data_IF_215764556816
#
_entry.id   IF_215764556816
#
_cell.length_a   1.000
_cell.length_b   1.000
_cell.length_c   1.000
_cell.angle_alpha   90.00
_cell.angle_beta   90.00
_cell.angle_gamma   90.00
#
_symmetry.space_group_name_H-M   'P 1'
#
loop_
_entity.id
_entity.type
_entity.pdbx_description
1 polymer ?
#
# COMPACT_ATOMS: atom_id res chain seq x y z
N UNK A 1 -84.37 -49.46 6.63
CA UNK A 1 -84.99 -48.83 5.68
C UNK A 1 -83.84 -47.94 5.36
N UNK A 2 -83.33 -47.00 5.87
CA UNK A 2 -82.30 -45.81 5.19
C UNK A 2 -81.23 -46.53 4.93
N UNK A 3 -80.84 -47.94 4.96
CA UNK A 3 -79.32 -48.35 4.66
C UNK A 3 -79.96 -48.88 3.15
N UNK A 4 -81.16 -49.57 3.11
CA UNK A 4 -81.20 -50.10 1.91
C UNK A 4 -81.87 -48.90 0.70
N UNK A 5 -82.45 -47.67 1.11
CA UNK A 5 -82.50 -47.08 -0.15
C UNK A 5 -80.95 -46.27 -0.42
N UNK A 6 -79.91 -46.13 0.12
CA UNK A 6 -79.02 -45.79 0.22
C UNK A 6 -78.07 -46.53 -0.81
N UNK A 7 -78.07 -47.80 -0.52
CA UNK A 7 -77.80 -49.24 -1.11
C UNK A 7 -78.27 -49.49 -2.44
N UNK A 8 -79.35 -48.49 -3.08
CA UNK A 8 -80.35 -48.64 -4.31
C UNK A 8 -79.57 -47.14 -4.94
N UNK A 9 -79.68 -46.38 -4.11
CA UNK A 9 -79.37 -44.90 -5.01
C UNK A 9 -77.75 -45.15 -5.34
N UNK A 10 -76.54 -45.61 -4.40
CA UNK A 10 -75.63 -46.12 -4.58
C UNK A 10 -75.49 -46.88 -6.57
N UNK A 11 -76.67 -48.28 -6.57
CA UNK A 11 -76.85 -49.03 -7.24
C UNK A 11 -77.22 -48.32 -8.67
N UNK A 12 -77.76 -47.23 -8.63
CA UNK A 12 -78.72 -45.95 -9.37
C UNK A 12 -77.66 -45.50 -10.29
N UNK A 13 -76.73 -44.48 -9.17
CA UNK A 13 -75.81 -44.10 -9.64
C UNK A 13 -74.41 -45.06 -10.23
N UNK A 14 -74.16 -46.07 -9.57
CA UNK A 14 -73.40 -46.86 -10.47
C UNK A 14 -73.56 -47.52 -11.57
N UNK A 15 -75.23 -47.42 -12.11
CA UNK A 15 -75.54 -47.94 -14.04
C UNK A 15 -75.25 -46.55 -14.59
N UNK A 16 -75.81 -45.63 -13.89
CA UNK A 16 -76.07 -43.88 -14.71
C UNK A 16 -73.97 -43.85 -14.99
N UNK A 17 -73.49 -43.83 -14.19
CA UNK A 17 -72.17 -43.79 -14.18
C UNK A 17 -70.89 -44.77 -15.23
N UNK A 18 -71.37 -45.72 -14.87
CA UNK A 18 -70.80 -47.19 -15.86
C UNK A 18 -71.44 -46.59 -17.41
N UNK A 19 -72.96 -46.78 -17.73
CA UNK A 19 -73.52 -46.33 -18.83
C UNK A 19 -72.60 -45.08 -19.47
N UNK A 20 -72.55 -43.73 -18.72
CA UNK A 20 -72.10 -42.48 -19.09
C UNK A 20 -70.57 -42.33 -19.78
N UNK A 21 -69.87 -43.44 -19.13
CA UNK A 21 -68.71 -43.39 -19.60
C UNK A 21 -68.46 -44.50 -20.37
N UNK A 22 -68.70 -45.37 -20.59
CA UNK A 22 -69.19 -46.94 -21.43
C UNK A 22 -68.02 -47.80 -20.83
N UNK A 23 -67.41 -47.74 -19.79
CA UNK A 23 -66.74 -48.64 -18.55
C UNK A 23 -66.80 -49.27 -17.38
N UNK A 24 -66.70 -50.81 -17.15
CA UNK A 24 -67.12 -51.32 -15.91
C UNK A 24 -66.62 -50.32 -14.54
N UNK A 25 -67.38 -50.40 -13.34
CA UNK A 25 -67.06 -49.38 -12.04
C UNK A 25 -65.91 -50.22 -11.88
N UNK A 26 -65.47 -51.02 -11.60
CA UNK A 26 -63.86 -51.86 -11.26
C UNK A 26 -62.67 -51.29 -12.40
N UNK A 27 -62.96 -50.78 -13.35
CA UNK A 27 -61.87 -50.31 -14.46
C UNK A 27 -62.00 -48.02 -13.90
N UNK A 28 -62.96 -47.67 -13.46
CA UNK A 28 -63.31 -46.83 -13.44
C UNK A 28 -62.47 -46.40 -11.72
N UNK A 29 -62.88 -47.10 -10.91
CA UNK A 29 -62.60 -46.91 -9.39
C UNK A 29 -60.64 -47.38 -9.52
N UNK A 30 -59.91 -48.38 -10.54
CA UNK A 30 -59.05 -47.96 -10.81
C UNK A 30 -58.20 -46.63 -11.36
N UNK A 31 -59.34 -46.12 -12.12
CA UNK A 31 -58.58 -45.10 -13.21
C UNK A 31 -58.57 -43.82 -12.21
N UNK A 32 -59.51 -43.93 -10.75
CA UNK A 32 -59.80 -42.51 -9.81
C UNK A 32 -58.66 -42.99 -9.05
N UNK A 33 -58.20 -44.18 -8.55
CA UNK A 33 -57.26 -44.43 -7.79
C UNK A 33 -55.94 -43.91 -8.44
N UNK A 34 -55.48 -44.28 -9.30
CA UNK A 34 -54.32 -43.98 -10.11
C UNK A 34 -54.14 -42.76 -10.13
N UNK A 35 -55.35 -41.61 -10.42
CA UNK A 35 -55.60 -39.86 -10.36
C UNK A 35 -55.11 -39.45 -9.24
N UNK A 36 -55.81 -40.12 -8.16
CA UNK A 36 -55.48 -39.68 -6.45
C UNK A 36 -53.86 -39.98 -6.17
N UNK A 37 -53.65 -41.33 -6.48
CA UNK A 37 -52.06 -41.41 -6.44
C UNK A 37 -51.34 -40.52 -7.29
N UNK A 38 -51.22 -40.17 -8.39
CA UNK A 38 -50.27 -39.00 -9.29
C UNK A 38 -50.70 -37.57 -8.94
N UNK A 39 -52.16 -37.92 -7.97
CA UNK A 39 -52.39 -36.49 -7.45
C UNK A 39 -51.74 -35.81 -6.47
N UNK A 40 -51.29 -37.36 -5.60
CA UNK A 40 -50.66 -37.19 -4.20
C UNK A 40 -49.22 -36.99 -4.50
N UNK A 41 -49.08 -37.83 -5.21
CA UNK A 41 -47.24 -37.29 -6.11
C UNK A 41 -47.10 -35.93 -5.77
N UNK A 42 -48.16 -35.46 -6.67
CA UNK A 42 -47.56 -34.39 -7.19
C UNK A 42 -47.50 -33.36 -6.21
N UNK A 43 -48.89 -33.47 -5.17
CA UNK A 43 -49.20 -32.34 -3.94
C UNK A 43 -47.28 -32.36 -3.12
N UNK A 44 -47.04 -33.89 -2.49
CA UNK A 44 -45.86 -34.01 -2.06
C UNK A 44 -44.27 -33.63 -3.12
N UNK A 45 -44.51 -33.11 -3.97
CA UNK A 45 -43.38 -32.62 -4.77
C UNK A 45 -43.17 -31.28 -4.96
N UNK A 46 -44.51 -30.76 -5.28
CA UNK A 46 -44.94 -29.13 -4.73
C UNK A 46 -44.53 -28.50 -3.52
N UNK A 47 -44.49 -29.41 -2.27
CA UNK A 47 -44.18 -29.04 -1.29
C UNK A 47 -43.12 -28.98 -0.62
N UNK A 48 -42.48 -30.13 -1.23
CA UNK A 48 -40.42 -30.33 -1.04
C UNK A 48 -40.35 -28.85 -1.88
N UNK A 49 -40.97 -28.34 -3.39
CA UNK A 49 -40.10 -27.66 -3.99
C UNK A 49 -40.81 -26.15 -3.12
N UNK A 50 -42.25 -26.09 -2.41
CA UNK A 50 -41.76 -24.98 -1.94
C UNK A 50 -40.63 -24.78 -0.57
N UNK A 51 -40.60 -25.59 0.18
CA UNK A 51 -40.05 -25.63 1.64
C UNK A 51 -38.31 -25.19 1.25
N UNK A 52 -37.87 -25.85 -0.57
CA UNK A 52 -36.97 -25.38 -0.94
C UNK A 52 -36.44 -24.46 -1.41
N UNK A 53 -37.55 -23.70 -1.53
CA UNK A 53 -37.94 -22.36 -2.02
C UNK A 53 -37.47 -20.96 -0.74
N UNK A 54 -38.64 -21.60 0.20
CA UNK A 54 -38.01 -20.46 1.58
C UNK A 54 -37.05 -20.73 1.96
N UNK A 55 -36.30 -22.19 2.05
CA UNK A 55 -34.74 -21.78 2.67
C UNK A 55 -33.82 -21.46 1.93
N UNK A 56 -33.83 -21.13 0.10
CA UNK A 56 -33.01 -20.24 -0.65
C UNK A 56 -33.27 -18.73 -0.01
N UNK A 57 -34.54 -18.59 -0.12
CA UNK A 57 -34.78 -17.13 0.21
C UNK A 57 -34.48 -16.21 0.83
N UNK A 58 -34.72 -17.44 2.52
CA UNK A 58 -33.73 -17.26 3.81
C UNK A 58 -31.96 -17.01 3.64
N UNK A 59 -31.44 -18.14 2.64
CA UNK A 59 -30.27 -17.80 2.45
C UNK A 59 -29.59 -16.73 1.70
N UNK A 60 -30.90 -16.14 0.61
CA UNK A 60 -30.60 -15.12 0.17
C UNK A 60 -30.41 -13.70 1.35
N UNK A 61 -31.30 -13.63 1.82
CA UNK A 61 -31.98 -12.33 2.60
C UNK A 61 -30.64 -12.42 3.67
N UNK A 62 -30.08 -13.38 3.65
CA UNK A 62 -28.58 -13.57 5.14
C UNK A 62 -27.68 -12.93 4.41
N UNK A 63 -27.46 -13.52 2.82
CA UNK A 63 -26.22 -13.18 1.88
C UNK A 63 -26.72 -11.59 1.72
N UNK A 64 -27.33 -10.81 1.64
CA UNK A 64 -28.28 -9.67 1.61
C UNK A 64 -27.28 -8.98 2.38
N UNK A 65 -27.85 -9.02 3.85
CA UNK A 65 -27.58 -8.61 5.29
C UNK A 65 -25.90 -8.22 5.39
N UNK A 66 -25.55 -9.33 5.01
CA UNK A 66 -23.82 -9.43 5.06
C UNK A 66 -23.16 -9.22 4.24
N UNK A 67 -23.99 -8.60 2.86
CA UNK A 67 -22.84 -7.64 1.72
C UNK A 67 -23.43 -6.63 1.88
N UNK A 68 -24.69 -5.80 2.73
CA UNK A 68 -24.40 -4.91 3.19
C UNK A 68 -23.72 -4.08 4.35
N UNK A 69 -23.32 -5.04 5.12
CA UNK A 69 -22.70 -4.73 6.44
C UNK A 69 -21.03 -4.65 5.61
N UNK A 70 -20.40 -5.67 4.52
CA UNK A 70 -19.03 -4.95 4.42
C UNK A 70 -19.26 -4.03 3.40
N UNK A 71 -20.07 -3.62 2.43
CA UNK A 71 -19.80 -2.48 2.16
C UNK A 71 -20.31 -0.85 3.31
N UNK A 72 -20.54 -0.94 4.46
CA UNK A 72 -20.63 -0.12 5.20
C UNK A 72 -19.04 -0.15 5.72
N UNK A 73 -18.68 -1.31 5.87
CA UNK A 73 -17.73 -1.33 6.36
C UNK A 73 -16.75 -0.69 5.75
N UNK A 74 -16.55 -1.14 4.59
CA UNK A 74 -15.52 -0.68 2.75
C UNK A 74 -15.78 0.71 2.90
N UNK A 75 -17.01 1.04 2.65
CA UNK A 75 -17.04 2.79 2.50
C UNK A 75 -16.52 3.51 3.93
N UNK A 76 -16.86 2.81 5.05
CA UNK A 76 -15.90 3.69 6.17
C UNK A 76 -14.62 3.15 6.38
N UNK A 77 -13.64 2.22 5.63
CA UNK A 77 -12.47 2.37 5.16
C UNK A 77 -11.76 3.20 3.93
N UNK A 78 -12.46 2.97 3.11
CA UNK A 78 -12.39 4.07 2.37
C UNK A 78 -12.30 5.27 2.45
N UNK A 79 -12.83 6.03 3.03
CA UNK A 79 -13.33 7.32 3.76
C UNK A 79 -11.75 7.75 4.62
N UNK A 80 -11.60 6.49 5.64
CA UNK A 80 -10.90 6.98 6.57
C UNK A 80 -9.00 6.91 5.97
N UNK A 81 -9.28 6.31 4.43
CA UNK A 81 -7.59 5.76 3.88
C UNK A 81 -7.60 7.32 3.02
N UNK A 82 -8.79 7.79 2.78
CA UNK A 82 -8.91 9.05 1.59
C UNK A 82 -8.28 10.62 2.62
N UNK A 83 -8.92 10.37 3.93
CA UNK A 83 -8.63 11.52 4.63
C UNK A 83 -7.31 11.76 4.76
N UNK A 84 -6.69 10.15 5.55
CA UNK A 84 -5.59 10.04 5.52
C UNK A 84 -4.39 10.52 4.31
N UNK A 85 -4.69 10.31 3.15
CA UNK A 85 -3.97 10.50 1.71
C UNK A 85 -4.03 11.76 1.46
N UNK A 86 -5.37 12.46 2.42
CA UNK A 86 -5.43 13.89 1.73
C UNK A 86 -4.40 14.53 2.84
N UNK A 87 -4.06 14.20 3.93
CA UNK A 87 -3.41 14.68 5.04
C UNK A 87 -1.77 14.50 5.09
N UNK A 88 -1.34 13.34 4.23
CA UNK A 88 -0.04 13.01 3.56
C UNK A 88 0.40 13.90 2.46
N UNK A 89 -0.72 14.14 1.49
CA UNK A 89 -0.59 15.36 0.56
C UNK A 89 -0.07 16.83 0.88
N UNK A 90 -0.83 16.74 1.89
CA UNK A 90 -0.77 18.21 2.27
C UNK A 90 0.20 18.61 3.25
N UNK A 91 0.95 17.58 3.84
CA UNK A 91 2.54 17.69 4.17
C UNK A 91 3.51 17.27 3.28
N UNK A 92 3.17 16.62 2.31
CA UNK A 92 4.24 16.41 1.24
C UNK A 92 4.41 17.72 0.51
N UNK A 93 3.44 18.40 0.05
CA UNK A 93 3.42 19.86 -0.91
C UNK A 93 3.94 20.72 0.81
N UNK A 94 4.06 20.64 1.72
CA UNK A 94 4.54 21.58 3.10
C UNK A 94 6.35 21.43 2.74
N UNK A 95 6.74 20.14 3.10
CA UNK A 95 7.92 19.61 2.70
C UNK A 95 8.73 20.15 1.33
N UNK A 96 7.47 20.09 0.17
CA UNK A 96 8.09 20.60 -1.27
C UNK A 96 8.97 22.04 -1.02
N UNK A 97 7.38 23.11 -0.29
CA UNK A 97 8.05 24.48 -0.65
C UNK A 97 8.92 24.71 0.23
N UNK A 98 9.42 24.00 1.66
CA UNK A 98 10.45 24.07 2.77
C UNK A 98 11.80 23.63 2.02
N UNK A 99 11.60 22.83 1.42
CA UNK A 99 13.24 21.82 0.01
C UNK A 99 13.25 23.66 -0.95
N UNK A 100 11.83 24.05 -1.71
CA UNK A 100 12.12 25.13 -1.89
C UNK A 100 13.22 26.35 -2.00
N UNK A 101 12.41 26.83 -0.27
CA UNK A 101 13.00 27.76 0.19
C UNK A 101 14.79 27.41 0.38
N UNK A 102 15.14 26.01 1.37
CA UNK A 102 16.71 25.81 1.43
C UNK A 102 17.17 26.09 -0.19
N UNK A 103 16.95 25.08 -1.13
CA UNK A 103 17.68 25.37 -2.41
C UNK A 103 17.97 26.77 -2.86
N UNK A 104 16.65 27.86 -2.58
CA UNK A 104 16.78 29.12 -2.97
C UNK A 104 18.14 30.15 -1.73
N UNK A 105 17.95 29.09 -0.58
CA UNK A 105 19.03 29.96 0.30
C UNK A 105 20.50 29.11 -0.17
N UNK A 106 20.71 28.65 -0.01
CA UNK A 106 21.95 27.83 -0.85
C UNK A 106 22.67 28.16 -2.42
N UNK A 107 21.66 28.97 -3.00
CA UNK A 107 22.01 29.59 -4.20
C UNK A 107 22.36 31.00 -4.00
N UNK A 108 21.82 31.85 -2.85
CA UNK A 108 22.24 32.75 -2.58
C UNK A 108 23.48 33.01 -1.90
N UNK A 109 23.36 31.86 -0.72
CA UNK A 109 24.94 31.61 -0.26
C UNK A 109 26.28 31.75 -1.32
N UNK A 110 26.02 30.22 -2.39
CA UNK A 110 27.11 30.24 -3.08
C UNK A 110 27.25 31.37 -3.91
N UNK A 111 26.41 32.73 -3.83
CA UNK A 111 27.00 33.61 -5.10
C UNK A 111 27.24 34.66 -3.95
N UNK A 112 27.27 34.63 -3.05
CA UNK A 112 28.08 35.46 -1.78
C UNK A 112 29.50 34.91 -1.81
N UNK A 113 29.71 33.33 -2.00
CA UNK A 113 31.07 33.09 -1.76
C UNK A 113 31.56 33.20 -2.87
N UNK A 114 31.18 33.11 -3.96
CA UNK A 114 31.76 33.27 -5.46
C UNK A 114 32.28 34.63 -5.40
N UNK A 115 31.66 35.93 -4.97
CA UNK A 115 31.82 37.14 -4.77
C UNK A 115 32.83 37.53 -3.57
N UNK A 116 33.03 36.14 -2.69
CA UNK A 116 34.05 36.79 -1.46
C UNK A 116 35.31 36.15 -1.61
N UNK A 117 35.26 35.33 -2.76
CA UNK A 117 36.74 34.31 -2.98
C UNK A 117 37.70 35.82 -3.65
N UNK A 118 37.31 36.71 -4.96
CA UNK A 118 38.55 37.50 -5.49
C UNK A 118 39.03 38.19 -4.62
N UNK A 119 37.91 38.54 -3.80
CA UNK A 119 38.44 39.82 -3.26
C UNK A 119 39.43 39.38 -1.55
N UNK A 120 39.31 38.00 -0.73
CA UNK A 120 40.43 37.77 -0.27
C UNK A 120 41.58 37.13 -1.34
N UNK A 121 41.89 36.95 -2.38
CA UNK A 121 43.16 36.76 -3.31
C UNK A 121 43.39 38.19 -3.84
N UNK A 122 42.77 39.19 -3.74
CA UNK A 122 43.12 40.76 -4.12
C UNK A 122 43.53 41.22 -2.87
N UNK A 123 43.19 40.56 -1.28
CA UNK A 123 43.41 41.35 -0.36
C UNK A 123 44.82 40.63 -0.09
N UNK A 124 45.20 39.52 -0.36
CA UNK A 124 46.42 38.48 0.32
C UNK A 124 47.68 39.33 -0.98
N UNK A 125 47.01 39.31 -2.21
CA UNK A 125 48.36 40.58 -3.65
C UNK A 125 48.37 41.80 -2.49
N UNK A 126 47.76 42.25 -2.26
CA UNK A 126 47.92 43.83 -1.71
C UNK A 126 48.63 43.75 -0.06
N UNK A 127 48.59 42.96 0.49
CA UNK A 127 49.27 42.38 2.27
C UNK A 127 50.62 41.96 1.46
N UNK A 128 51.06 40.89 0.09
CA UNK A 128 52.07 40.87 -0.20
C UNK A 128 53.00 41.78 -0.48
N UNK A 129 52.49 42.91 -1.33
CA UNK A 129 52.63 43.99 -1.75
C UNK A 129 53.30 44.75 -0.68
N UNK A 130 52.69 45.24 0.10
CA UNK A 130 52.49 46.11 1.70
C UNK A 130 53.84 45.34 2.29
N UNK A 131 53.80 44.34 2.66
CA UNK A 131 55.02 43.85 3.12
C UNK A 131 56.75 43.53 2.44
N UNK A 132 56.08 43.55 1.20
CA UNK A 132 57.38 44.25 0.11
C UNK A 132 57.64 45.62 0.23
N UNK A 133 56.89 46.43 0.34
CA UNK A 133 57.49 47.42 0.32
C UNK A 133 58.16 48.42 1.84
N UNK A 134 57.40 47.58 2.69
CA UNK A 134 57.62 47.99 4.51
C UNK A 134 59.39 47.66 4.25
N UNK A 135 59.86 46.75 2.93
CA UNK A 135 61.38 46.44 3.17
C UNK A 135 62.20 47.50 2.76
N UNK A 136 61.52 48.24 2.06
CA UNK A 136 62.07 49.75 1.03
C UNK A 136 62.00 50.72 1.75
N UNK A 137 63.08 51.12 1.91
CA UNK A 137 63.28 51.80 3.15
C UNK A 137 62.84 53.40 2.66
N UNK A 138 62.43 54.26 3.29
CA UNK A 138 62.21 56.00 3.27
C UNK A 138 62.11 56.34 2.54
N UNK A 139 61.49 57.09 1.43
CA UNK A 139 61.17 58.32 1.30
C UNK A 139 59.94 58.40 0.39
N UNK A 140 58.94 58.89 0.67
CA UNK A 140 57.64 60.03 0.01
C UNK A 140 56.48 59.80 0.81
N UNK A 141 56.44 61.08 1.65
CA UNK A 141 55.62 60.52 2.79
C UNK A 141 54.40 61.41 3.21
N UNK A 142 53.40 61.50 1.83
CA UNK A 142 52.31 62.44 2.13
C UNK A 142 51.22 61.76 1.09
N UNK A 143 51.72 60.73 0.41
CA UNK A 143 50.44 60.14 -0.80
C UNK A 143 50.30 58.72 -0.37
N UNK A 144 51.14 58.17 0.29
CA UNK A 144 51.60 57.14 0.96
C UNK A 144 50.48 56.95 2.21
N UNK A 145 51.10 58.07 3.23
CA UNK A 145 49.96 57.90 4.80
C UNK A 145 48.46 57.97 4.20
N UNK A 146 48.34 59.15 3.14
CA UNK A 146 46.40 58.52 2.63
C UNK A 146 46.11 57.70 2.37
N UNK A 147 47.06 56.34 1.66
CA UNK A 147 46.51 55.62 0.79
C UNK A 147 46.68 54.29 2.23
N UNK A 148 47.53 54.31 3.02
CA UNK A 148 47.76 53.62 4.58
C UNK A 148 46.28 53.99 5.25
N UNK A 149 46.16 55.32 5.81
CA UNK A 149 44.44 55.29 6.36
C UNK A 149 43.58 54.56 6.12
N UNK A 150 43.35 54.96 4.44
CA UNK A 150 42.21 54.37 3.60
C UNK A 150 42.43 52.62 3.29
N UNK A 151 43.42 52.13 3.86
CA UNK A 151 43.53 50.74 3.66
C UNK A 151 43.06 50.49 5.01
N UNK A 152 43.78 51.34 6.23
CA UNK A 152 43.08 51.03 7.52
C UNK A 152 41.94 51.01 7.57
N UNK A 153 41.08 51.61 7.32
CA UNK A 153 39.63 51.87 7.56
C UNK A 153 38.67 50.40 6.55
N UNK A 154 39.25 50.17 5.48
CA UNK A 154 38.82 48.60 4.64
C UNK A 154 39.09 47.61 5.35
N UNK A 155 40.20 47.55 6.29
CA UNK A 155 40.57 46.29 6.57
C UNK A 155 39.82 46.02 8.57
N UNK A 156 39.20 47.91 8.70
CA UNK A 156 38.43 47.21 9.70
C UNK A 156 36.79 46.98 9.58
N UNK A 157 36.20 47.11 8.18
CA UNK A 157 34.91 46.89 7.82
C UNK A 157 35.53 45.35 7.06
N UNK A 158 36.16 45.45 6.84
CA UNK A 158 36.53 43.48 6.91
C UNK A 158 36.42 42.75 8.05
N UNK A 159 37.23 43.28 9.13
CA UNK A 159 37.21 42.12 10.48
C UNK A 159 35.43 42.48 11.04
N UNK A 160 34.93 43.31 10.84
CA UNK A 160 33.39 43.53 11.33
C UNK A 160 33.07 42.56 10.80
N UNK A 161 32.87 42.34 8.97
CA UNK A 161 32.31 41.65 8.10
C UNK A 161 32.62 39.94 8.59
N UNK A 162 33.90 39.35 8.86
CA UNK A 162 34.34 38.54 9.30
C UNK A 162 33.65 38.13 10.58
N UNK A 163 33.50 39.09 11.68
CA UNK A 163 32.81 38.34 12.93
C UNK A 163 31.33 38.16 12.72
N UNK A 164 30.96 38.91 11.79
CA UNK A 164 29.33 38.55 11.79
C UNK A 164 29.30 37.19 10.91
N UNK A 165 30.31 36.86 10.10
CA UNK A 165 30.30 35.45 9.36
C UNK A 165 30.38 35.04 10.37
N UNK A 166 31.71 34.75 11.45
CA UNK A 166 31.75 33.88 12.24
C UNK A 166 30.63 33.45 13.24
N UNK A 167 30.04 34.68 13.53
CA UNK A 167 28.75 34.46 14.21
C UNK A 167 27.58 33.34 13.68
N UNK A 168 27.47 34.11 12.54
CA UNK A 168 26.55 33.26 11.42
C UNK A 168 26.62 31.47 11.90
N UNK A 169 27.75 31.44 11.38
CA UNK A 169 28.39 30.02 11.39
C UNK A 169 27.94 29.43 12.53
N UNK A 170 28.53 29.68 13.40
CA UNK A 170 28.02 29.34 14.86
C UNK A 170 26.74 28.97 15.13
N UNK A 171 25.72 29.83 14.47
CA UNK A 171 24.60 29.32 14.54
C UNK A 171 24.04 28.42 13.69
N UNK A 172 24.32 28.18 12.55
CA UNK A 172 24.31 27.07 11.45
C UNK A 172 25.05 25.95 12.46
N UNK A 173 26.04 25.68 13.15
CA UNK A 173 26.21 24.66 13.90
C UNK A 173 25.43 24.18 14.84
N UNK A 174 24.96 25.35 15.41
CA UNK A 174 23.49 24.92 16.48
C UNK A 174 22.76 24.25 16.24
N UNK A 175 22.08 25.15 14.74
CA UNK A 175 21.22 24.52 14.28
C UNK A 175 21.19 22.91 13.31
N UNK A 176 22.31 22.88 12.69
CA UNK A 176 22.63 21.65 12.73
C UNK A 176 22.50 20.26 13.44
N UNK A 177 23.17 20.48 14.44
CA UNK A 177 23.29 19.54 15.71
C UNK A 177 21.70 19.55 16.18
N UNK A 178 20.95 20.13 16.09
CA UNK A 178 19.67 20.04 16.72
C UNK A 178 18.87 19.30 15.70
N UNK A 179 18.69 19.97 14.48
CA UNK A 179 18.37 19.25 13.13
C UNK A 179 18.78 17.65 13.19
N UNK A 180 19.87 17.03 13.41
CA UNK A 180 20.40 15.66 13.10
C UNK A 180 20.01 15.09 14.59
N UNK A 181 20.20 15.93 15.99
CA UNK A 181 19.48 15.10 17.05
C UNK A 181 17.86 14.75 16.88
N UNK A 182 17.54 15.69 16.02
CA UNK A 182 15.53 15.58 15.92
C UNK A 182 15.42 14.13 14.77
N UNK A 183 16.34 14.19 14.05
CA UNK A 183 16.36 12.87 12.62
C UNK A 183 16.55 11.70 13.49
N UNK A 184 17.77 11.12 14.39
CA UNK A 184 18.32 10.54 15.22
C UNK A 184 16.98 10.25 16.34
N UNK A 185 16.61 11.09 17.23
CA UNK A 185 15.37 10.49 17.68
C UNK A 185 14.48 10.23 16.92
N UNK A 186 14.36 10.62 15.75
CA UNK A 186 12.86 9.80 14.97
C UNK A 186 13.27 8.46 14.50
N UNK A 187 14.89 8.18 14.36
CA UNK A 187 15.10 6.63 13.75
C UNK A 187 15.05 5.80 15.17
N UNK A 188 15.25 6.72 16.31
CA UNK A 188 15.35 5.61 17.60
C UNK A 188 13.84 5.31 17.78
N UNK A 189 12.52 6.29 17.62
CA UNK A 189 11.41 5.74 17.43
C UNK A 189 10.93 5.42 16.60
N UNK A 190 11.49 4.77 15.39
CA UNK A 190 11.26 3.80 14.69
C UNK A 190 11.67 2.64 14.45
N UNK A 191 13.23 2.84 15.42
CA UNK A 191 13.67 1.21 15.52
C UNK A 191 13.02 0.60 16.97
N UNK A 192 12.33 1.41 17.81
CA UNK A 192 11.66 0.84 18.85
C UNK A 192 10.74 0.81 18.88
N UNK A 193 9.92 1.07 18.16
CA UNK A 193 8.20 0.66 17.24
C UNK A 193 8.80 -0.54 16.43
N UNK A 194 9.47 -0.73 15.56
CA UNK A 194 9.90 -1.81 14.56
C UNK A 194 10.33 -3.11 15.79
N UNK A 195 11.13 -2.86 16.76
CA UNK A 195 11.75 -3.80 17.62
C UNK A 195 10.57 -4.27 19.00
N UNK A 196 9.16 -3.07 19.65
CA UNK A 196 8.17 -3.75 19.70
C UNK A 196 7.15 -4.74 19.25
N UNK A 197 7.04 -4.27 17.82
CA UNK A 197 6.16 -4.89 16.88
C UNK A 197 7.14 -6.78 16.70
N UNK A 198 7.68 -6.58 16.62
CA UNK A 198 8.37 -7.96 16.61
C UNK A 198 8.65 -8.77 17.36
N UNK A 199 8.73 -8.25 18.89
CA UNK A 199 8.99 -8.50 20.14
C UNK A 199 7.55 -9.26 20.56
N UNK A 200 6.41 -8.58 19.87
CA UNK A 200 5.06 -9.17 20.19
C UNK A 200 4.43 -10.59 18.90
N UNK A 201 5.66 -10.51 17.73
CA UNK A 201 4.74 -11.30 17.34
C UNK A 201 6.37 -12.67 17.68
N UNK A 202 7.15 -12.54 17.83
CA UNK A 202 8.11 -13.70 19.05
C UNK A 202 7.29 -14.07 20.31
N UNK A 203 6.16 -13.53 21.21
CA UNK A 203 5.65 -13.96 22.02
C UNK A 203 4.28 -14.06 21.74
N UNK A 204 4.02 -14.92 20.60
CA UNK A 204 2.78 -15.53 20.66
C UNK A 204 1.60 -14.92 20.88
N UNK A 205 1.51 -13.77 21.44
CA UNK A 205 0.12 -12.94 21.77
C UNK A 205 -0.52 -12.89 21.12
N UNK A 206 -1.44 -13.78 19.62
CA UNK A 206 -2.53 -13.25 19.05
C UNK A 206 -3.73 -13.09 19.62
N UNK A 207 -3.59 -11.86 20.32
CA UNK A 207 -5.06 -11.08 20.52
C UNK A 207 -5.97 -10.58 19.36
N UNK A 208 -6.86 -11.22 18.79
CA UNK A 208 -7.50 -11.06 17.57
C UNK A 208 -8.40 -9.80 17.63
N UNK A 209 -8.16 -8.42 17.92
CA UNK A 209 -8.08 -7.61 18.17
C UNK A 209 -7.35 -6.10 17.43
N UNK A 210 -7.37 -5.90 16.46
CA UNK A 210 -6.38 -4.72 15.68
C UNK A 210 -4.74 -5.78 15.62
N UNK A 211 -4.63 -6.01 14.49
CA UNK A 211 -3.38 -6.16 13.67
C UNK A 211 -3.24 -5.25 12.83
N UNK A 212 -2.58 -4.04 13.53
CA UNK A 212 -1.62 -3.27 12.82
C UNK A 212 -0.87 -3.95 11.51
N UNK A 213 -1.24 -4.18 10.83
CA UNK A 213 -0.31 -4.72 9.64
C UNK A 213 0.25 -3.98 8.77
N UNK A 214 1.75 -3.37 8.87
CA UNK A 214 2.40 -2.47 8.60
C UNK A 214 3.00 -3.37 7.28
N UNK A 215 1.99 -2.91 6.08
CA UNK A 215 2.89 -2.98 4.89
C UNK A 215 4.23 -2.16 4.41
N UNK A 216 4.83 -3.05 4.12
CA UNK A 216 6.34 -2.59 3.81
C UNK A 216 6.05 -2.55 1.90
N UNK A 217 6.60 -1.28 1.33
CA UNK A 217 6.24 -1.21 -0.33
C UNK A 217 7.49 -2.02 -0.56
N UNK A 218 7.38 -2.94 -1.36
CA UNK A 218 8.14 -3.82 -1.74
C UNK A 218 8.63 -5.37 -1.67
N UNK A 219 7.88 -5.32 -0.45
CA UNK A 219 8.26 -7.04 0.70
C UNK A 219 7.20 -7.69 -0.26
N UNK A 220 7.72 -9.03 -0.88
CA UNK A 220 7.49 -10.37 -1.17
C UNK A 220 6.15 -10.71 -0.76
N UNK A 221 4.65 -11.14 -1.07
CA UNK A 221 3.93 -11.93 -0.74
C UNK A 221 4.69 -12.95 -0.51
N UNK A 222 4.69 -14.08 0.65
CA UNK A 222 5.03 -15.44 0.83
C UNK A 222 4.08 -16.32 0.54
N UNK A 223 2.59 -15.85 0.08
CA UNK A 223 1.87 -16.90 0.13
C UNK A 223 1.87 -17.59 -1.63
N UNK A 224 2.17 -17.03 -1.74
CA UNK A 224 2.32 -18.06 -3.37
C UNK A 224 3.80 -18.78 -3.59
N UNK A 225 4.65 -18.32 -2.65
CA UNK A 225 5.92 -19.38 -2.91
C UNK A 225 5.48 -20.72 -1.70
N UNK A 226 4.54 -20.12 -0.82
CA UNK A 226 3.75 -21.64 0.25
C UNK A 226 3.10 -22.04 -0.51
N UNK A 227 2.33 -22.16 -1.64
CA UNK A 227 1.68 -22.33 -2.20
C UNK A 227 2.46 -23.40 -3.37
N UNK A 228 3.60 -22.99 -3.96
CA UNK A 228 4.41 -23.57 -4.79
C UNK A 228 5.09 -25.12 -3.86
N UNK A 229 5.69 -24.37 -3.11
CA UNK A 229 6.61 -25.50 -1.94
C UNK A 229 5.43 -26.61 -1.46
N UNK A 230 4.40 -26.02 -1.21
CA UNK A 230 3.48 -27.23 -0.90
C UNK A 230 2.97 -28.03 -2.12
N UNK A 231 3.21 -27.49 -3.05
CA UNK A 231 2.90 -28.83 -3.99
C UNK A 231 4.70 -29.26 -4.75
N UNK A 232 5.42 -29.22 -4.83
CA UNK A 232 7.02 -29.59 -5.15
C UNK A 232 7.43 -30.23 -3.90
N UNK A 233 7.59 -29.92 -2.36
CA UNK A 233 8.21 -30.31 -1.59
C UNK A 233 6.97 -31.39 -0.22
N UNK A 234 7.72 -32.02 0.68
CA UNK A 234 7.00 -32.64 1.23
C UNK A 234 6.52 -31.59 2.59
N UNK A 235 5.31 -32.10 3.28
CA UNK A 235 4.22 -31.11 4.10
C UNK A 235 5.75 -30.16 5.31
N UNK A 236 6.71 -30.95 5.93
CA UNK A 236 7.77 -30.61 7.04
C UNK A 236 8.52 -30.17 6.52
N UNK A 237 8.92 -29.65 5.22
CA UNK A 237 9.64 -28.76 4.32
C UNK A 237 9.15 -27.75 3.60
N UNK A 238 8.42 -27.69 3.24
CA UNK A 238 7.33 -26.51 2.25
C UNK A 238 7.52 -25.34 3.09
N UNK A 239 7.36 -25.08 4.45
CA UNK A 239 7.14 -24.00 4.69
C UNK A 239 8.52 -23.31 4.95
N UNK A 240 9.98 -24.18 5.20
CA UNK A 240 11.30 -23.50 4.98
C UNK A 240 11.58 -23.33 3.25
N UNK A 241 11.09 -24.01 2.27
CA UNK A 241 11.68 -23.99 1.02
C UNK A 241 10.94 -23.11 0.44
N UNK A 242 9.38 -22.37 0.79
CA UNK A 242 8.47 -20.83 0.58
C UNK A 242 9.66 -20.21 1.01
N UNK A 243 10.32 -20.12 2.11
CA UNK A 243 11.01 -19.03 2.85
C UNK A 243 12.13 -18.63 2.26
N UNK A 244 13.29 -19.93 1.98
CA UNK A 244 14.38 -20.05 0.99
C UNK A 244 13.62 -18.76 -0.42
N UNK A 245 12.76 -19.77 -1.28
CA UNK A 245 12.39 -19.32 -2.37
C UNK A 245 11.98 -17.85 -2.51
N UNK A 246 11.39 -17.52 -1.60
CA UNK A 246 10.97 -15.93 -1.17
C UNK A 246 12.07 -14.84 -1.18
N UNK A 247 13.27 -15.19 -0.62
CA UNK A 247 14.24 -14.77 -0.39
C UNK A 247 14.83 -14.53 -1.37
N UNK A 248 15.37 -15.58 -2.11
CA UNK A 248 16.31 -15.44 -3.38
C UNK A 248 15.55 -14.64 -4.25
N UNK A 249 14.23 -14.49 -4.11
CA UNK A 249 13.28 -13.46 -5.49
C UNK A 249 13.47 -12.55 -4.75
N UNK A 250 13.63 -11.71 -3.22
CA UNK A 250 13.92 -10.70 -2.64
C UNK A 250 15.51 -10.03 -3.42
N UNK A 251 16.29 -10.98 -3.59
CA UNK A 251 17.42 -10.77 -4.19
C UNK A 251 17.82 -10.38 -5.25
N UNK A 252 16.84 -11.39 -6.25
CA UNK A 252 16.81 -11.22 -7.61
C UNK A 252 15.96 -9.47 -7.86
N UNK A 253 14.61 -9.45 -7.50
CA UNK A 253 14.46 -8.21 -7.06
C UNK A 253 15.25 -6.72 -6.54
N UNK A 254 16.21 -7.09 -5.93
CA UNK A 254 16.83 -6.09 -5.95
C UNK A 254 18.03 -5.45 -6.85
N UNK A 255 18.15 -6.66 -7.89
CA UNK A 255 19.15 -6.19 -8.85
C UNK A 255 18.34 -5.48 -10.04
N UNK A 256 18.70 -4.44 -10.77
CA UNK A 256 18.34 -3.61 -11.34
C UNK A 256 18.57 -3.83 -12.45
N UNK A 257 19.38 -5.20 -13.17
CA UNK A 257 19.83 -5.03 -14.07
C UNK A 257 19.65 -6.67 -14.49
N UNK A 258 18.27 -7.69 -13.54
CA UNK A 258 17.43 -8.93 -13.66
C UNK A 258 16.10 -8.33 -13.87
N UNK A 259 16.02 -9.53 -15.10
CA UNK A 259 15.06 -9.45 -16.08
C UNK A 259 14.56 -10.77 -16.31
N UNK A 260 13.28 -11.00 -15.49
CA UNK A 260 13.42 -13.10 -15.71
C UNK A 260 12.29 -13.22 -17.23
N UNK A 261 12.26 -12.39 -17.99
CA UNK A 261 11.86 -12.43 -19.62
C UNK A 261 12.97 -12.33 -20.58
N UNK A 262 12.45 -12.99 -21.59
CA UNK A 262 13.90 -12.80 -22.73
C UNK A 262 12.65 -12.27 -23.98
N UNK A 263 12.51 -11.32 -24.19
CA UNK A 263 11.93 -11.02 -25.72
C UNK A 263 12.20 -11.70 -27.07
N UNK A 264 11.62 -12.71 -27.57
CA UNK A 264 11.51 -13.21 -28.86
C UNK A 264 10.68 -12.44 -29.89
N UNK A 265 11.80 -12.24 -31.15
CA UNK A 265 10.69 -11.30 -32.04
C UNK A 265 10.51 -12.30 -33.32
N UNK A 266 9.44 -13.06 -33.65
CA UNK A 266 9.16 -13.82 -34.75
C UNK A 266 9.41 -12.80 -36.18
N UNK A 267 9.70 -13.62 -36.99
CA UNK A 267 10.02 -13.17 -38.66
C UNK A 267 8.81 -12.33 -39.09
N UNK A 268 7.67 -12.27 -38.37
CA UNK A 268 6.48 -11.38 -38.16
C UNK A 268 6.49 -9.81 -37.78
N UNK A 269 7.79 -9.86 -37.45
CA UNK A 269 7.94 -8.35 -36.18
C UNK A 269 6.96 -8.53 -34.61
N UNK A 270 6.38 -9.79 -34.74
CA UNK A 270 5.48 -9.72 -33.62
C UNK A 270 6.66 -10.06 -32.53
N UNK A 271 6.71 -9.41 -31.28
CA UNK A 271 7.52 -9.75 -29.91
C UNK A 271 6.62 -10.36 -28.82
N UNK A 272 7.31 -11.74 -28.48
CA UNK A 272 6.83 -12.16 -27.50
C UNK A 272 7.69 -12.24 -26.50
N UNK A 273 7.08 -12.51 -24.96
CA UNK A 273 8.09 -12.33 -23.69
C UNK A 273 7.74 -13.65 -23.63
N UNK A 274 8.96 -14.22 -22.99
CA UNK A 274 9.00 -15.95 -22.62
C UNK A 274 10.10 -15.50 -21.34
N UNK A 275 9.70 -16.64 -20.44
CA UNK A 275 10.45 -16.98 -19.18
C UNK A 275 11.78 -17.52 -19.41
N UNK A 276 13.10 -16.88 -18.95
CA UNK A 276 14.01 -17.14 -19.33
C UNK A 276 14.42 -18.48 -18.87
N UNK A 277 14.49 -19.59 -19.37
CA UNK A 277 14.60 -20.70 -18.90
C UNK A 277 16.09 -21.40 -18.54
N UNK A 278 16.93 -19.98 -19.19
CA UNK A 278 18.73 -20.15 -18.74
C UNK A 278 18.94 -19.76 -17.44
N UNK A 279 17.85 -19.12 -16.58
CA UNK A 279 17.84 -18.29 -15.54
C UNK A 279 17.81 -19.05 -13.83
N UNK A 280 18.07 -20.27 -14.42
CA UNK A 280 18.27 -20.78 -12.83
C UNK A 280 19.30 -21.43 -11.67
#
# INVERSE_FOLDING_TARGET
MKTQRLLQEMKSKYRETSVALGQPWPTLALMLEKITQELEAKSKNLEQLEQELQQRELRIENARKRIRLEQKMTEKTTWEQNKADDSVLKLAEQQKKELDKLHKKIIELGRKLDTKQPLELELECLKGTLQGMEHMGEDEDLKVKKRMDALQEKMKETEYGLADLEKLNQMLLVMMRKSNDEVDARKEVISCRSNFIVSQYLRGNTAPRALIGVKIMGALDSKPFLKEAKRKFQPGEADEKAGELCSQWEEYLRDPSWDPFKVITDGDGNSKYIIDEEDE
#
